data_IF_575154627027
#
_entry.id   IF_575154627027
#
_cell.length_a   1.000
_cell.length_b   1.000
_cell.length_c   1.000
_cell.angle_alpha   90.00
_cell.angle_beta   90.00
_cell.angle_gamma   90.00
#
_symmetry.space_group_name_H-M   'P 1'
#
loop_
_entity.id
_entity.type
_entity.pdbx_description
1 polymer ?
#
# COMPACT_ATOMS: atom_id res chain seq x y z
N UNK A 1 42.98 2.50 -37.17
CA UNK A 1 41.62 1.86 -37.34
C UNK A 1 41.68 0.78 -36.01
N UNK A 2 41.01 1.47 -35.05
CA UNK A 2 41.05 0.27 -33.58
C UNK A 2 39.16 0.12 -33.34
N UNK A 3 39.52 -0.78 -33.47
CA UNK A 3 37.64 -0.72 -32.73
C UNK A 3 38.02 -1.40 -30.80
N UNK A 4 37.43 -1.03 -30.16
CA UNK A 4 36.77 -1.35 -29.13
C UNK A 4 35.60 -1.15 -28.61
N UNK A 5 35.56 -2.85 -28.82
CA UNK A 5 34.38 -3.99 -28.04
C UNK A 5 34.02 -3.62 -26.80
N UNK A 6 32.96 -2.49 -26.60
CA UNK A 6 32.76 -2.12 -25.19
C UNK A 6 31.65 -3.60 -25.08
N UNK A 7 32.15 -4.27 -23.88
CA UNK A 7 31.05 -5.31 -23.03
C UNK A 7 30.21 -4.95 -22.13
N UNK A 8 29.09 -4.30 -22.43
CA UNK A 8 28.16 -4.38 -21.76
C UNK A 8 27.63 -5.38 -20.72
N UNK A 9 27.73 -5.93 -19.80
CA UNK A 9 27.26 -6.88 -19.01
C UNK A 9 26.29 -6.20 -18.20
N UNK A 10 24.89 -6.38 -19.34
CA UNK A 10 23.71 -6.19 -18.28
C UNK A 10 22.86 -7.52 -17.87
N UNK A 11 24.05 -8.26 -16.38
CA UNK A 11 22.77 -8.97 -15.89
C UNK A 11 21.48 -7.97 -14.79
N UNK A 12 20.48 -7.61 -15.19
CA UNK A 12 19.47 -7.09 -14.36
C UNK A 12 19.11 -8.46 -13.68
N UNK A 13 18.98 -8.43 -12.44
CA UNK A 13 18.83 -9.58 -11.48
C UNK A 13 17.04 -9.73 -11.60
N UNK A 14 16.58 -10.70 -11.85
CA UNK A 14 15.78 -11.52 -12.55
C UNK A 14 14.31 -11.00 -11.76
N UNK A 15 13.20 -11.02 -11.54
CA UNK A 15 12.15 -10.44 -10.59
C UNK A 15 11.86 -11.56 -9.53
N UNK A 16 12.06 -11.10 -8.27
CA UNK A 16 12.31 -12.11 -7.13
C UNK A 16 11.02 -13.07 -7.31
N UNK A 17 10.75 -13.98 -6.91
CA UNK A 17 9.62 -15.13 -7.34
C UNK A 17 9.11 -15.02 -5.66
N UNK A 18 7.66 -14.14 -5.72
CA UNK A 18 7.02 -14.20 -4.42
C UNK A 18 7.34 -15.55 -3.65
N UNK A 19 7.70 -15.66 -2.42
CA UNK A 19 7.69 -16.29 -1.78
C UNK A 19 6.51 -17.15 -1.06
N UNK A 20 5.96 -17.97 -1.25
CA UNK A 20 4.73 -18.82 -1.03
C UNK A 20 5.16 -19.36 0.40
N UNK A 21 4.04 -18.45 1.13
CA UNK A 21 3.83 -19.16 2.58
C UNK A 21 3.46 -19.90 2.97
N UNK A 22 4.15 -20.70 3.50
CA UNK A 22 3.57 -22.27 4.57
C UNK A 22 2.00 -22.45 4.35
N UNK A 23 1.85 -22.94 4.17
CA UNK A 23 0.15 -23.30 4.10
C UNK A 23 -0.25 -24.01 5.73
N UNK A 24 0.65 -24.38 6.13
CA UNK A 24 0.20 -24.92 7.68
C UNK A 24 -0.31 -23.97 9.05
N UNK A 25 0.47 -22.40 8.59
CA UNK A 25 -0.02 -21.20 9.37
C UNK A 25 -1.21 -20.97 8.62
N UNK A 26 -2.52 -20.59 9.06
CA UNK A 26 -3.15 -19.82 8.56
C UNK A 26 -2.72 -18.40 8.86
N UNK A 27 -1.77 -17.47 8.29
CA UNK A 27 -1.36 -16.20 8.87
C UNK A 27 -2.80 -15.27 9.51
N UNK A 28 -2.40 -14.75 10.68
CA UNK A 28 -3.68 -13.87 11.07
C UNK A 28 -3.97 -12.69 10.12
N UNK A 29 -5.50 -12.60 10.11
CA UNK A 29 -6.09 -11.89 9.03
C UNK A 29 -4.93 -10.47 9.07
N UNK A 30 -4.83 -10.08 7.98
CA UNK A 30 -3.89 -9.06 7.60
C UNK A 30 -4.43 -7.51 7.09
N UNK A 31 -4.80 -6.76 7.68
CA UNK A 31 -5.88 -5.25 7.63
C UNK A 31 -4.96 -4.10 7.97
N UNK A 32 -4.96 -3.09 7.11
CA UNK A 32 -4.90 -1.91 7.31
C UNK A 32 -6.10 -0.87 7.73
N UNK A 33 -5.51 -0.32 8.42
CA UNK A 33 -6.74 0.75 8.95
C UNK A 33 -6.80 2.39 8.55
N UNK A 34 -7.69 2.98 8.39
CA UNK A 34 -7.49 4.48 8.07
C UNK A 34 -8.66 5.01 8.43
N UNK A 35 -8.28 6.73 8.37
CA UNK A 35 -9.68 7.79 8.64
C UNK A 35 -8.90 8.47 7.67
N UNK A 36 -10.19 9.20 6.65
CA UNK A 36 -9.65 10.13 5.83
C UNK A 36 -10.82 11.14 6.13
N UNK A 37 -10.39 12.33 6.52
CA UNK A 37 -11.46 13.48 6.92
C UNK A 37 -11.03 14.64 5.55
N UNK A 38 -12.01 14.24 4.60
CA UNK A 38 -12.21 15.22 3.19
C UNK A 38 -12.65 16.77 3.58
N UNK A 39 -13.20 17.05 5.08
CA UNK A 39 -13.57 18.39 5.16
C UNK A 39 -12.28 18.86 5.89
N UNK A 40 -11.14 18.41 6.00
CA UNK A 40 -9.40 18.62 6.89
C UNK A 40 -9.42 19.87 5.79
N UNK A 41 -8.34 20.95 5.77
CA UNK A 41 -7.95 21.63 5.55
C UNK A 41 -6.87 21.16 4.26
N UNK A 42 -6.54 21.99 3.25
CA UNK A 42 -5.72 21.33 2.19
C UNK A 42 -6.51 19.72 1.79
N UNK A 43 -7.36 18.72 1.81
CA UNK A 43 -7.67 18.04 1.40
C UNK A 43 -7.83 18.18 -0.17
N UNK A 44 -8.79 18.84 -0.01
CA UNK A 44 -9.30 19.23 -1.83
C UNK A 44 -8.34 19.70 -2.76
N UNK A 45 -7.08 20.26 -1.95
CA UNK A 45 -6.53 20.96 -3.44
C UNK A 45 -5.09 19.01 -3.37
N UNK A 46 -4.86 18.14 -2.46
CA UNK A 46 -4.60 17.28 -2.86
C UNK A 46 -5.31 16.13 -3.66
N UNK A 47 -6.22 16.17 -3.60
CA UNK A 47 -7.58 15.39 -3.69
C UNK A 47 -6.90 14.38 -5.81
N UNK A 48 -7.28 15.95 -5.93
CA UNK A 48 -6.48 15.31 -7.75
C UNK A 48 -5.13 14.74 -7.71
N UNK A 49 -4.23 15.37 -6.91
CA UNK A 49 -2.99 14.81 -6.83
C UNK A 49 -2.56 13.33 -6.28
N UNK A 50 -3.76 13.04 -5.51
CA UNK A 50 -3.61 11.61 -5.17
C UNK A 50 -4.43 10.59 -6.15
N UNK A 51 -5.09 11.21 -6.92
CA UNK A 51 -5.86 10.16 -8.19
C UNK A 51 -4.49 9.76 -8.88
N UNK A 52 -3.98 11.07 -9.46
CA UNK A 52 -3.05 10.78 -10.27
C UNK A 52 -1.46 10.14 -9.36
N UNK A 53 -0.86 10.49 -8.72
CA UNK A 53 -0.15 9.38 -7.96
C UNK A 53 -0.88 7.62 -7.76
N UNK A 54 -1.72 7.74 -7.67
CA UNK A 54 -2.57 6.22 -7.56
C UNK A 54 -2.56 5.43 -9.16
N UNK A 55 -3.05 6.01 -10.35
CA UNK A 55 -2.30 5.27 -11.49
C UNK A 55 -1.03 5.12 -11.57
N UNK A 56 -0.34 6.39 -11.26
CA UNK A 56 0.83 5.83 -11.52
C UNK A 56 1.65 4.27 -10.46
N UNK A 57 0.89 4.81 -9.41
CA UNK A 57 0.92 3.35 -8.51
C UNK A 57 0.57 2.37 -8.88
N UNK A 58 -0.24 2.29 -9.35
CA UNK A 58 -1.57 1.27 -10.49
C UNK A 58 -0.41 0.52 -11.12
N UNK A 59 0.33 1.59 -12.07
CA UNK A 59 1.07 1.18 -13.36
C UNK A 59 2.80 0.40 -12.70
N UNK A 60 3.14 0.67 -11.98
CA UNK A 60 4.30 0.59 -11.19
C UNK A 60 4.67 -0.75 -10.51
N UNK A 61 3.29 -1.09 -9.92
CA UNK A 61 2.71 -2.29 -8.80
C UNK A 61 2.77 -3.64 -9.74
N UNK A 62 2.70 -3.70 -10.96
CA UNK A 62 1.84 -4.46 -11.52
C UNK A 62 1.47 -5.77 -11.36
N UNK A 63 0.64 -5.39 -10.73
CA UNK A 63 0.05 -6.56 -10.19
C UNK A 63 -1.83 -7.01 -10.73
N UNK A 64 -2.32 -7.87 -10.91
CA UNK A 64 -3.22 -7.82 -11.55
C UNK A 64 -4.95 -7.38 -10.40
N UNK A 65 -5.25 -6.40 -10.90
CA UNK A 65 -6.51 -5.32 -10.15
C UNK A 65 -8.19 -5.45 -10.97
N UNK A 66 -8.82 -5.29 -9.75
CA UNK A 66 -10.48 -4.91 -10.52
C UNK A 66 -10.94 -3.82 -9.82
N UNK A 67 -12.12 -3.29 -10.26
CA UNK A 67 -12.70 -2.63 -9.71
C UNK A 67 -14.07 -3.75 -8.66
N UNK A 68 -14.15 -5.22 -8.92
CA UNK A 68 -15.13 -6.12 -8.43
C UNK A 68 -14.72 -6.53 -6.67
N UNK A 69 -15.73 -6.74 -6.37
CA UNK A 69 -15.94 -7.66 -4.96
C UNK A 69 -15.11 -8.71 -4.75
N UNK A 70 -14.63 -9.71 -3.84
CA UNK A 70 -14.36 -10.75 -3.74
C UNK A 70 -15.37 -11.75 -4.06
N UNK A 71 -14.47 -12.80 -3.94
CA UNK A 71 -14.88 -13.96 -5.33
C UNK A 71 -15.94 -14.58 -5.62
N UNK A 72 -16.56 -13.65 -6.47
CA UNK A 72 -17.82 -14.43 -6.70
C UNK A 72 -17.04 -14.69 -8.37
N UNK A 73 -15.78 -15.18 -8.21
CA UNK A 73 -15.63 -15.66 -9.56
C UNK A 73 -15.97 -17.12 -9.91
N UNK A 74 -17.10 -17.38 -10.63
CA UNK A 74 -16.89 -18.65 -11.72
C UNK A 74 -16.26 -17.88 -12.76
N UNK A 75 -14.91 -19.08 -12.71
CA UNK A 75 -13.87 -18.53 -13.66
C UNK A 75 -14.43 -19.10 -14.75
N UNK A 76 -15.30 -19.80 -15.14
CA UNK A 76 -16.14 -20.17 -16.64
C UNK A 76 -16.94 -18.98 -17.39
N UNK A 77 -17.54 -18.06 -16.22
CA UNK A 77 -18.76 -17.43 -17.02
C UNK A 77 -17.95 -15.64 -16.91
N UNK A 78 -16.85 -15.20 -16.89
CA UNK A 78 -16.36 -14.08 -16.62
C UNK A 78 -15.19 -13.91 -18.10
N UNK A 79 -15.74 -13.18 -19.48
CA UNK A 79 -14.43 -13.16 -20.17
C UNK A 79 -13.85 -11.82 -20.35
N UNK A 80 -14.18 -11.04 -19.46
CA UNK A 80 -13.47 -9.57 -19.10
C UNK A 80 -13.45 -9.28 -17.55
N UNK A 81 -12.59 -9.01 -16.90
CA UNK A 81 -12.30 -8.23 -15.78
C UNK A 81 -12.22 -6.85 -15.78
N UNK A 82 -13.07 -6.13 -14.95
CA UNK A 82 -13.32 -4.68 -14.73
C UNK A 82 -12.05 -3.74 -14.65
N UNK A 83 -11.14 -3.27 -15.09
CA UNK A 83 -10.16 -2.76 -14.62
C UNK A 83 -10.42 -2.02 -13.07
N UNK A 84 -9.84 -1.36 -12.14
CA UNK A 84 -9.53 -0.59 -10.77
C UNK A 84 -10.41 0.98 -11.61
N UNK A 85 -10.99 1.07 -10.51
CA UNK A 85 -11.57 2.52 -11.17
C UNK A 85 -10.43 3.51 -10.00
N UNK A 86 -10.03 4.33 -10.63
CA UNK A 86 -9.12 5.57 -10.34
C UNK A 86 -9.38 7.10 -10.74
N UNK A 87 -10.83 7.80 -10.71
CA UNK A 87 -11.03 9.33 -10.89
C UNK A 87 -11.26 10.07 -10.16
N UNK A 88 -11.59 11.15 -10.62
CA UNK A 88 -11.45 12.37 -9.59
C UNK A 88 -13.21 12.56 -8.90
N UNK A 89 -13.71 12.23 -10.01
CA UNK A 89 -16.01 11.85 -9.67
C UNK A 89 -15.69 10.40 -8.94
N UNK A 90 -15.04 9.85 -9.49
CA UNK A 90 -15.63 8.35 -8.71
C UNK A 90 -14.53 7.64 -7.14
N UNK A 91 -13.51 8.43 -7.05
CA UNK A 91 -12.43 7.96 -6.33
C UNK A 91 -11.95 7.01 -6.42
N UNK A 92 -11.39 5.68 -5.86
CA UNK A 92 -10.58 4.89 -5.92
C UNK A 92 -11.30 3.88 -5.34
N UNK A 93 -11.27 2.57 -6.18
CA UNK A 93 -11.87 1.23 -5.73
C UNK A 93 -10.70 0.47 -6.15
N UNK A 94 -10.40 -0.53 -5.56
CA UNK A 94 -8.99 -1.58 -5.74
C UNK A 94 -9.24 -2.47 -5.13
N UNK A 95 -8.88 -3.90 -5.55
CA UNK A 95 -9.47 -4.55 -5.56
C UNK A 95 -8.23 -5.69 -5.91
N UNK A 96 -7.91 -6.55 -5.62
CA UNK A 96 -6.83 -7.88 -6.57
C UNK A 96 -8.20 -8.70 -7.38
N UNK A 97 -7.52 -9.23 -8.61
CA UNK A 97 -8.40 -10.31 -9.18
C UNK A 97 -8.52 -11.00 -9.25
N UNK A 98 -9.36 -12.12 -9.37
CA UNK A 98 -9.47 -13.24 -9.13
C UNK A 98 -9.23 -13.72 -7.91
N UNK A 99 -8.07 -15.03 -7.77
CA UNK A 99 -8.02 -15.43 -6.73
C UNK A 99 -6.76 -14.56 -5.87
N UNK A 100 -6.60 -13.66 -6.23
CA UNK A 100 -5.53 -12.16 -5.83
C UNK A 100 -6.89 -11.37 -4.92
N UNK A 101 -7.81 -11.70 -5.21
CA UNK A 101 -9.25 -10.78 -4.56
C UNK A 101 -9.37 -11.22 -2.84
N UNK A 102 -9.61 -10.11 -2.29
CA UNK A 102 -9.74 -9.91 -0.87
C UNK A 102 -11.16 -9.02 -0.45
N UNK A 103 -10.84 -7.78 0.39
CA UNK A 103 -11.43 -6.55 0.83
C UNK A 103 -11.16 -5.77 -0.08
N UNK A 104 -11.93 -4.94 -1.08
CA UNK A 104 -11.69 -3.82 -1.65
C UNK A 104 -11.17 -2.57 -0.84
N UNK A 105 -9.93 -1.86 -1.19
CA UNK A 105 -9.62 -0.08 -0.42
C UNK A 105 -10.94 0.24 -1.46
N UNK A 106 -11.82 0.88 -0.51
CA UNK A 106 -12.47 2.32 -0.99
C UNK A 106 -12.35 3.66 -0.56
N UNK A 107 -12.22 4.54 -1.39
CA UNK A 107 -12.04 6.00 -1.01
C UNK A 107 -12.65 6.89 -1.83
N UNK A 108 -13.88 7.17 -1.38
CA UNK A 108 -14.50 8.20 -2.19
C UNK A 108 -14.08 9.59 -2.46
N UNK A 109 -14.90 10.58 -3.09
CA UNK A 109 -14.08 11.94 -3.08
C UNK A 109 -14.45 12.77 -1.77
N UNK A 110 -15.37 12.42 -1.20
CA UNK A 110 -15.97 13.09 -0.46
C UNK A 110 -16.30 12.04 1.60
N UNK A 111 -14.83 11.58 1.74
CA UNK A 111 -15.30 10.98 3.05
C UNK A 111 -15.15 11.69 3.82
N UNK A 112 -15.89 11.14 5.34
CA UNK A 112 -16.31 11.87 6.65
C UNK A 112 -15.83 11.71 7.89
N UNK A 113 -14.24 11.29 7.39
CA UNK A 113 -13.80 10.90 8.62
C UNK A 113 -14.24 9.56 9.62
N UNK A 114 -15.49 8.95 8.84
CA UNK A 114 -15.30 7.64 9.43
C UNK A 114 -13.90 6.31 9.61
N UNK A 115 -13.94 5.95 10.57
CA UNK A 115 -12.95 4.71 10.68
C UNK A 115 -13.34 3.76 9.66
N UNK A 116 -11.98 3.46 8.83
CA UNK A 116 -12.52 2.94 7.68
C UNK A 116 -11.04 1.12 8.17
N UNK A 117 -11.32 0.14 7.05
CA UNK A 117 -10.25 -0.92 7.00
C UNK A 117 -10.37 -1.70 5.46
N UNK A 118 -9.06 -2.30 5.65
CA UNK A 118 -9.22 -3.09 3.92
C UNK A 118 -8.22 -4.42 4.38
N UNK A 119 -9.21 -5.15 4.36
CA UNK A 119 -8.47 -7.06 4.52
C UNK A 119 -7.95 -7.20 3.24
N UNK A 120 -6.62 -7.09 3.50
CA UNK A 120 -5.83 -7.47 1.65
C UNK A 120 -5.42 -8.69 2.04
N UNK A 121 -5.38 -9.54 3.38
CA UNK A 121 -4.75 -11.02 3.83
C UNK A 121 -3.59 -11.15 3.03
N UNK A 122 -2.53 -10.73 2.87
CA UNK A 122 -0.99 -10.50 2.60
C UNK A 122 -1.43 -10.88 0.69
N UNK A 123 -2.68 -10.73 0.01
CA UNK A 123 -2.63 -10.71 -1.23
C UNK A 123 -1.78 -9.97 -1.97
N UNK A 124 -1.68 -10.08 -3.80
CA UNK A 124 -0.70 -9.68 -4.32
C UNK A 124 -1.08 -8.04 -4.14
N UNK A 125 -2.40 -7.74 -4.51
CA UNK A 125 -2.55 -6.13 -5.02
C UNK A 125 -2.04 -5.40 -3.24
N UNK A 126 -2.06 -6.14 -1.93
CA UNK A 126 -1.81 -5.61 -0.68
C UNK A 126 -0.68 -4.49 -1.22
N UNK A 127 0.39 -4.10 -1.61
CA UNK A 127 1.68 -3.30 -1.73
C UNK A 127 1.18 -2.04 -2.39
N UNK A 128 -0.01 -2.28 -3.85
CA UNK A 128 -0.69 -1.14 -4.12
C UNK A 128 -1.48 -0.44 -3.24
N UNK A 129 -2.69 -1.14 -2.21
CA UNK A 129 -3.54 -0.40 -1.48
C UNK A 129 -2.83 0.22 -0.41
N UNK A 130 -1.62 -0.90 0.30
CA UNK A 130 -0.80 0.21 1.55
C UNK A 130 0.11 1.54 0.50
N UNK A 131 0.55 1.25 -0.75
CA UNK A 131 1.41 2.59 -1.48
C UNK A 131 0.47 3.43 -1.26
N UNK A 132 -1.30 3.30 -1.47
CA UNK A 132 -1.77 4.29 -2.17
C UNK A 132 -2.28 4.89 -0.86
N UNK A 133 -2.70 4.29 0.38
CA UNK A 133 -2.59 4.99 1.55
C UNK A 133 -1.68 5.94 2.40
N UNK A 134 -0.23 5.15 1.95
CA UNK A 134 0.81 5.75 2.28
C UNK A 134 1.25 7.00 2.04
N UNK A 135 0.98 6.99 0.68
CA UNK A 135 0.46 8.32 -0.49
C UNK A 135 -0.26 9.65 0.50
N UNK A 136 -1.27 8.91 0.73
CA UNK A 136 -2.63 9.66 0.49
C UNK A 136 -2.02 10.71 2.20
N UNK A 137 -1.16 9.89 3.20
CA UNK A 137 -0.72 10.02 4.71
C UNK A 137 0.34 10.95 4.58
N UNK A 138 1.27 10.99 3.61
CA UNK A 138 2.38 11.98 3.42
C UNK A 138 1.99 13.05 2.11
N UNK A 139 0.81 13.11 1.67
CA UNK A 139 0.73 14.41 1.23
C UNK A 139 -0.72 15.16 2.30
N UNK A 140 -1.27 14.62 2.75
CA UNK A 140 -2.09 15.43 4.32
C UNK A 140 -2.52 14.40 5.35
N UNK A 141 -0.95 14.72 5.58
CA UNK A 141 -0.62 14.16 7.71
C UNK A 141 -1.53 14.65 8.75
N UNK A 142 -2.20 15.81 8.38
CA UNK A 142 -3.82 16.51 8.83
C UNK A 142 -5.01 15.72 8.91
N UNK A 143 -5.23 15.35 7.77
CA UNK A 143 -6.28 14.57 7.04
C UNK A 143 -6.37 13.44 7.21
N UNK A 144 -5.23 12.57 7.35
CA UNK A 144 -5.21 11.07 7.18
C UNK A 144 -4.73 10.52 8.26
N UNK A 145 -5.01 9.66 8.89
CA UNK A 145 -4.70 8.92 9.77
C UNK A 145 -4.88 7.28 9.49
N UNK A 146 -3.09 6.83 9.62
CA UNK A 146 -3.49 5.48 8.79
C UNK A 146 -2.07 4.23 10.03
N UNK A 147 -2.64 3.18 10.27
CA UNK A 147 -2.20 2.27 10.62
C UNK A 147 -2.31 0.69 10.39
N UNK A 148 -1.58 -0.15 10.51
CA UNK A 148 -1.60 -1.44 10.07
C UNK A 148 -1.25 -2.70 11.36
N UNK A 149 -1.79 -3.95 10.46
CA UNK A 149 -1.12 -5.20 11.50
C UNK A 149 0.00 -5.06 11.11
N UNK A 150 0.41 -5.17 10.19
CA UNK A 150 2.33 -5.04 9.70
C UNK A 150 3.21 -4.25 10.13
N UNK A 151 4.40 -4.35 10.45
CA UNK A 151 5.50 -3.73 11.03
C UNK A 151 5.85 -3.07 9.59
N UNK A 152 6.82 -1.72 9.61
CA UNK A 152 7.52 -0.57 9.43
C UNK A 152 8.28 -1.47 8.46
N UNK A 153 9.60 -1.54 9.57
CA UNK A 153 10.79 -1.73 8.93
C UNK A 153 10.67 -3.89 8.76
N UNK A 154 9.65 -4.12 8.61
CA UNK A 154 10.12 -6.01 8.28
C UNK A 154 9.57 -6.03 6.67
N UNK A 155 10.98 -7.15 6.10
CA UNK A 155 10.79 -7.39 4.92
C UNK A 155 9.45 -7.78 4.15
N UNK A 156 8.58 -8.54 5.15
CA UNK A 156 7.27 -9.02 4.65
C UNK A 156 6.01 -8.14 4.79
N UNK A 157 6.39 -7.52 5.36
CA UNK A 157 5.16 -6.30 5.84
C UNK A 157 5.33 -5.09 4.74
N UNK A 158 5.79 -4.00 5.32
CA UNK A 158 5.86 -2.70 4.71
C UNK A 158 7.41 -2.32 3.94
N UNK A 159 8.24 -3.24 4.02
CA UNK A 159 9.59 -2.63 3.22
C UNK A 159 9.41 -3.00 1.62
N UNK A 160 8.80 -3.79 1.18
CA UNK A 160 8.17 -3.46 -0.25
C UNK A 160 7.48 -2.16 -0.45
N UNK A 161 5.92 -2.28 -0.17
CA UNK A 161 5.56 -0.75 -0.49
C UNK A 161 6.86 0.60 -0.02
N UNK A 162 7.62 1.00 0.95
CA UNK A 162 8.54 1.71 1.18
C UNK A 162 9.24 1.50 -0.21
N UNK A 163 9.60 0.49 -0.92
CA UNK A 163 10.36 0.45 -2.10
C UNK A 163 10.18 1.23 -3.55
N UNK A 164 8.43 0.66 -3.25
CA UNK A 164 7.59 0.94 -4.43
C UNK A 164 7.87 2.60 -4.13
N UNK A 165 7.24 3.11 -3.18
CA UNK A 165 7.18 4.50 -2.96
C UNK A 165 7.82 5.15 -3.05
N UNK A 166 9.80 5.12 -2.53
CA UNK A 166 10.42 5.81 -2.87
C UNK A 166 11.16 5.51 -4.30
N UNK A 167 10.77 4.93 -4.95
CA UNK A 167 10.93 4.56 -6.49
C UNK A 167 10.44 5.50 -7.54
N UNK A 168 9.25 6.01 -6.85
CA UNK A 168 8.17 6.92 -7.20
C UNK A 168 8.54 8.31 -6.87
N UNK A 169 8.71 8.48 -5.95
CA UNK A 169 8.97 9.82 -4.94
C UNK A 169 10.50 9.35 -4.23
N UNK A 170 11.70 9.80 -4.54
CA UNK A 170 13.06 9.48 -4.28
C UNK A 170 13.00 10.67 -3.45
N UNK A 171 12.59 12.03 -4.04
CA UNK A 171 13.02 13.01 -2.99
C UNK A 171 11.93 13.47 -1.50
N UNK A 172 11.39 13.28 -2.05
CA UNK A 172 10.55 12.68 -0.44
C UNK A 172 10.84 12.11 1.30
N UNK A 173 10.73 12.78 2.35
CA UNK A 173 10.76 12.60 3.28
C UNK A 173 10.06 11.60 3.89
N UNK A 174 10.11 10.30 3.62
CA UNK A 174 9.30 9.17 4.25
C UNK A 174 9.34 8.65 5.35
N UNK A 175 8.35 8.39 6.28
CA UNK A 175 8.47 8.02 7.95
C UNK A 175 6.96 7.11 7.87
N UNK A 176 7.26 6.84 8.96
CA UNK A 176 6.11 5.67 9.68
C UNK A 176 4.85 6.55 9.92
N UNK A 177 3.67 6.82 9.77
CA UNK A 177 2.42 7.74 9.89
C UNK A 177 1.72 7.29 11.15
N UNK A 178 2.33 5.84 11.86
CA UNK A 178 1.93 5.37 12.70
C UNK A 178 3.22 5.26 14.18
N UNK A 179 2.45 5.41 15.51
CA UNK A 179 3.28 4.65 16.45
C UNK A 179 3.76 3.23 16.48
N UNK A 180 4.09 2.89 16.10
CA UNK A 180 4.50 1.12 16.47
C UNK A 180 4.68 1.10 18.33
N UNK A 181 3.68 0.29 18.52
CA UNK A 181 3.69 -0.25 19.83
C UNK A 181 5.44 -0.01 20.38
N UNK A 182 5.69 0.34 22.01
CA UNK A 182 6.58 0.58 22.00
C UNK A 182 7.38 -1.06 22.38
N UNK A 183 8.15 -1.03 21.94
CA UNK A 183 9.41 -2.84 22.29
C UNK A 183 9.20 -3.20 24.11
N UNK A 184 8.34 -3.31 24.39
CA UNK A 184 8.52 -3.51 25.88
C UNK A 184 9.62 -4.16 26.17
N UNK A 185 10.59 -3.24 26.73
CA UNK A 185 12.06 -4.01 27.02
C UNK A 185 11.76 -5.08 28.01
N UNK A 186 11.80 -6.62 27.34
CA UNK A 186 11.89 -7.85 28.42
C UNK A 186 12.98 -7.51 30.10
N UNK A 187 13.40 -6.52 29.99
CA UNK A 187 14.29 -6.17 30.98
C UNK A 187 13.58 -4.94 31.52
N UNK A 188 12.16 -4.74 31.55
CA UNK A 188 12.13 -3.82 32.87
C UNK A 188 12.80 -2.57 33.22
N UNK A 189 13.66 -1.89 32.72
CA UNK A 189 14.67 -1.29 33.49
C UNK A 189 13.91 0.68 33.46
N UNK A 190 13.63 0.37 34.27
CA UNK A 190 13.10 2.21 34.58
C UNK A 190 14.17 2.75 34.86
N UNK A 191 14.33 3.12 33.92
CA UNK A 191 15.72 4.98 34.16
C UNK A 191 15.00 5.63 34.31
N UNK A 192 14.28 6.01 35.90
CA UNK A 192 13.88 7.45 36.19
C UNK A 192 14.81 8.48 36.38
N UNK A 193 14.68 9.27 35.00
CA UNK A 193 15.64 10.50 35.44
C UNK A 193 14.11 11.44 35.19
N UNK A 194 13.98 12.11 36.29
CA UNK A 194 13.10 13.21 36.53
C UNK A 194 14.64 14.18 36.43
N UNK A 195 14.05 15.73 35.73
CA UNK A 195 14.96 16.60 35.69
C UNK A 195 14.34 17.77 36.85
N UNK A 196 15.25 18.56 37.90
CA UNK A 196 15.13 19.26 38.41
C UNK A 196 14.69 19.16 39.85
#
# INVERSE_FOLDING_TARGET
>A
MGKVKAHIDTEFPAPNPVRFIDPLMHPPSYSHYFHINSNSKGWDKIWSRLIADTKIIVAAADVALTAEDGPCYDEDLVTTIPPPIVSVDEGIYINGAGKGASKPLVIGPHEDGHFNYVKTNWKPYDVVVCCVLLRAAMLAPHAVQLSSDGFWEEELSWKEVRRLYQSLWPEDNLYCPWKEPAVEDPNGGSTGCAPS
#
